data_IF_400662222721
#
_entry.id   IF_400662222721
#
_cell.length_a   1.000
_cell.length_b   1.000
_cell.length_c   1.000
_cell.angle_alpha   90.00
_cell.angle_beta   90.00
_cell.angle_gamma   90.00
#
_symmetry.space_group_name_H-M   'P 1'
#
loop_
_entity.id
_entity.type
_entity.pdbx_description
1 polymer ?
#
# COMPACT_ATOMS: atom_id res chain seq x y z
N UNK A 1 28.78 41.61 -7.66
CA UNK A 1 27.69 41.48 -7.14
C UNK A 1 26.74 40.98 -6.42
N UNK A 2 28.23 39.65 -5.17
CA UNK A 2 27.14 38.61 -3.99
C UNK A 2 26.92 39.48 -3.11
N UNK A 3 27.39 40.49 -2.91
CA UNK A 3 27.30 41.52 -1.66
C UNK A 3 25.58 42.41 -1.46
N UNK A 4 24.69 42.11 -2.28
CA UNK A 4 23.49 42.51 -2.44
C UNK A 4 22.73 41.56 -1.82
N UNK A 5 22.56 40.65 -2.87
CA UNK A 5 21.75 38.59 -2.49
C UNK A 5 22.12 38.54 -1.31
N UNK A 6 23.15 38.58 -0.18
CA UNK A 6 23.49 38.37 1.11
C UNK A 6 22.53 39.47 1.86
N UNK A 7 22.68 40.92 1.43
CA UNK A 7 21.66 41.78 2.34
C UNK A 7 20.35 41.54 2.13
N UNK A 8 19.70 40.99 1.19
CA UNK A 8 18.44 40.86 0.76
C UNK A 8 17.50 39.10 1.79
N UNK A 9 18.59 38.75 1.47
CA UNK A 9 18.19 37.40 2.67
C UNK A 9 18.46 38.01 4.39
N UNK A 10 18.89 38.38 4.77
CA UNK A 10 19.48 38.59 5.79
C UNK A 10 18.33 39.63 6.43
N UNK A 11 17.52 40.31 5.66
CA UNK A 11 16.75 41.31 5.77
C UNK A 11 14.99 40.30 5.48
N UNK A 12 15.22 39.75 4.53
CA UNK A 12 13.78 38.49 4.67
C UNK A 12 14.09 37.87 6.20
N UNK A 13 15.13 36.96 6.25
CA UNK A 13 15.19 35.91 7.35
C UNK A 13 14.72 36.79 8.95
N UNK A 14 15.13 37.91 9.12
CA UNK A 14 14.71 39.29 10.42
C UNK A 14 13.25 39.48 9.75
N UNK A 15 12.93 39.93 9.13
CA UNK A 15 11.19 39.84 8.64
C UNK A 15 10.32 38.81 8.85
N UNK A 16 10.86 37.61 8.34
CA UNK A 16 10.26 36.53 8.88
C UNK A 16 10.18 35.97 10.12
N UNK A 17 11.61 36.48 11.42
CA UNK A 17 11.45 36.44 12.62
C UNK A 17 10.65 37.60 13.45
N UNK A 18 10.50 38.51 12.92
CA UNK A 18 9.42 39.95 13.19
C UNK A 18 8.01 39.43 13.38
N UNK A 19 7.36 38.44 12.11
CA UNK A 19 6.07 38.10 11.72
C UNK A 19 5.79 36.69 12.79
N UNK A 20 6.91 35.91 13.02
CA UNK A 20 6.89 34.54 14.10
C UNK A 20 6.61 35.23 15.52
N UNK A 21 7.45 36.35 15.78
CA UNK A 21 6.94 36.89 17.40
C UNK A 21 5.64 37.69 17.55
N UNK A 22 5.45 38.20 16.21
CA UNK A 22 3.73 38.57 15.79
C UNK A 22 2.58 37.79 16.40
N UNK A 23 2.85 36.87 15.37
CA UNK A 23 1.66 35.20 15.34
C UNK A 23 1.62 34.79 16.55
N UNK A 24 3.22 34.97 17.66
CA UNK A 24 3.10 34.56 18.79
C UNK A 24 2.18 34.73 19.88
N UNK A 25 2.80 36.26 19.74
CA UNK A 25 1.84 37.23 20.90
C UNK A 25 0.23 37.15 20.06
N UNK A 26 -0.03 36.96 19.02
CA UNK A 26 -1.35 36.75 18.88
C UNK A 26 -2.08 35.76 19.29
N UNK A 27 -1.46 34.88 19.37
CA UNK A 27 -2.00 33.08 19.03
C UNK A 27 -2.28 33.15 21.18
N UNK A 28 -1.46 34.02 21.81
CA UNK A 28 -1.31 34.28 23.35
C UNK A 28 -2.93 34.96 23.92
N UNK A 29 -3.06 35.58 22.34
CA UNK A 29 -4.68 36.40 23.21
C UNK A 29 -5.82 35.44 22.72
N UNK A 30 -6.08 34.34 22.17
CA UNK A 30 -6.73 33.59 21.54
C UNK A 30 -6.93 32.34 22.57
N UNK A 31 -6.95 32.93 24.10
CA UNK A 31 -7.54 31.55 24.91
C UNK A 31 -8.78 32.15 26.00
N UNK A 32 -9.36 32.54 25.54
CA UNK A 32 -10.72 33.36 26.05
C UNK A 32 -12.14 33.58 25.28
N UNK A 33 -13.20 32.22 25.61
CA UNK A 33 -14.63 33.02 25.36
C UNK A 33 -14.70 32.58 24.39
N UNK A 34 -16.17 31.37 24.06
CA UNK A 34 -16.35 30.39 23.33
C UNK A 34 -17.70 31.25 22.06
N UNK A 35 -17.57 31.55 21.03
CA UNK A 35 -19.24 31.39 20.25
C UNK A 35 -19.16 30.84 18.51
N UNK A 36 -20.08 30.07 18.56
CA UNK A 36 -19.82 29.10 17.44
C UNK A 36 -20.69 30.46 16.21
N UNK A 37 -20.62 29.88 15.47
CA UNK A 37 -21.04 31.09 14.30
C UNK A 37 -21.09 32.48 13.84
N UNK A 38 -20.24 32.85 13.04
CA UNK A 38 -20.02 33.91 12.23
C UNK A 38 -18.89 34.26 11.68
N UNK A 39 -17.91 33.30 11.25
CA UNK A 39 -16.69 34.04 9.87
C UNK A 39 -17.57 32.91 8.65
N UNK A 40 -17.84 32.92 7.89
CA UNK A 40 -18.51 32.29 6.63
C UNK A 40 -18.84 33.22 5.88
N UNK A 41 -18.54 34.72 5.90
CA UNK A 41 -18.88 35.21 4.58
C UNK A 41 -17.68 36.71 5.16
N UNK A 42 -16.91 36.34 4.24
CA UNK A 42 -15.90 37.79 3.42
C UNK A 42 -14.82 37.65 3.02
N UNK A 43 -14.58 36.29 2.10
CA UNK A 43 -13.31 36.59 1.30
C UNK A 43 -13.98 36.07 0.13
N UNK A 44 -14.84 36.30 -0.50
CA UNK A 44 -15.41 35.67 -1.62
C UNK A 44 -15.74 36.63 -2.69
N UNK A 45 -14.90 37.59 -2.81
CA UNK A 45 -15.26 38.88 -3.35
C UNK A 45 -14.53 39.89 -4.32
N UNK A 46 -13.97 40.46 -5.69
CA UNK A 46 -12.63 41.06 -5.99
C UNK A 46 -11.56 40.51 -6.05
N UNK A 47 -11.15 39.44 -6.93
CA UNK A 47 -10.26 39.84 -8.59
C UNK A 47 -10.26 38.76 -9.25
N UNK A 48 -10.99 38.55 -10.22
CA UNK A 48 -10.44 37.31 -11.76
C UNK A 48 -8.79 37.90 -12.22
N UNK A 49 -8.28 36.60 -11.53
CA UNK A 49 -7.71 35.80 -12.82
C UNK A 49 -6.83 34.75 -12.62
N UNK A 50 -7.09 33.51 -13.40
CA UNK A 50 -5.57 32.80 -13.77
C UNK A 50 -5.73 31.25 -12.32
N UNK A 51 -6.54 30.15 -12.61
CA UNK A 51 -6.14 29.05 -12.57
C UNK A 51 -5.78 28.61 -11.12
N UNK A 52 -6.33 27.79 -10.00
CA UNK A 52 -6.40 27.26 -8.59
C UNK A 52 -6.25 26.00 -9.08
N UNK A 53 -5.79 24.68 -8.30
CA UNK A 53 -5.97 23.89 -7.60
C UNK A 53 -4.76 23.64 -6.38
N UNK A 54 -5.57 23.40 -5.63
CA UNK A 54 -4.63 23.60 -4.43
C UNK A 54 -3.68 24.45 -3.36
N UNK A 55 -3.52 24.79 -1.90
CA UNK A 55 -3.46 23.23 -1.00
C UNK A 55 -3.87 23.08 -0.05
N UNK A 56 -3.55 22.32 0.44
CA UNK A 56 -3.86 21.57 2.00
C UNK A 56 -3.36 22.54 2.84
N UNK A 57 -3.79 22.53 3.66
CA UNK A 57 -2.91 22.93 5.45
C UNK A 57 -3.71 22.77 6.71
N UNK A 58 -3.28 22.06 7.65
CA UNK A 58 -3.66 21.81 9.21
C UNK A 58 -4.79 20.98 9.22
N UNK A 59 -4.25 20.19 9.87
CA UNK A 59 -4.52 19.02 11.24
C UNK A 59 -3.31 18.01 11.67
N UNK A 60 -3.00 18.11 12.52
CA UNK A 60 -2.43 17.31 13.54
C UNK A 60 -2.02 17.95 14.93
N UNK A 61 -2.55 17.95 16.49
CA UNK A 61 -2.40 18.04 17.19
C UNK A 61 -3.31 17.20 18.47
N UNK A 62 -3.36 16.05 19.02
CA UNK A 62 -3.59 16.05 20.17
C UNK A 62 -3.05 14.33 20.45
N UNK A 63 -2.12 13.78 21.00
CA UNK A 63 -1.90 12.76 21.80
C UNK A 63 -2.26 12.45 23.42
N UNK A 64 -2.72 11.53 23.47
CA UNK A 64 -2.25 10.89 24.89
C UNK A 64 -3.56 11.32 25.96
N UNK A 65 -4.56 9.85 25.96
CA UNK A 65 -5.10 9.98 27.46
C UNK A 65 -5.69 8.55 27.31
N UNK A 66 -5.35 7.10 27.73
CA UNK A 66 -5.46 6.16 28.74
C UNK A 66 -6.92 5.22 27.74
N UNK A 67 -6.24 4.02 27.69
CA UNK A 67 -7.87 3.66 28.05
C UNK A 67 -7.51 1.86 27.85
N UNK A 68 -7.34 0.71 28.93
CA UNK A 68 -7.50 -0.57 28.69
C UNK A 68 -7.87 -1.24 27.38
N UNK A 69 -6.82 -1.92 27.52
CA UNK A 69 -6.96 -3.12 26.17
C UNK A 69 -7.48 -4.77 26.81
N UNK A 70 -8.73 -5.13 26.96
CA UNK A 70 -8.94 -6.58 27.45
C UNK A 70 -7.95 -7.69 25.71
N UNK A 71 -7.51 -8.36 26.51
CA UNK A 71 -7.23 -9.50 25.78
C UNK A 71 -8.39 -10.62 26.05
N UNK A 72 -9.04 -10.83 25.04
CA UNK A 72 -10.15 -11.99 24.75
C UNK A 72 -10.91 -11.42 22.79
N UNK A 73 -9.73 -11.37 21.81
CA UNK A 73 -10.73 -11.34 20.51
C UNK A 73 -9.29 -12.18 19.65
N UNK A 74 -9.03 -13.24 20.11
CA UNK A 74 -8.52 -14.15 19.25
C UNK A 74 -9.58 -15.32 18.42
N UNK A 75 -10.98 -15.32 18.43
CA UNK A 75 -11.78 -15.39 17.69
C UNK A 75 -12.81 -14.43 17.04
N UNK A 76 -12.40 -14.75 15.62
CA UNK A 76 -13.51 -13.85 14.81
C UNK A 76 -12.75 -13.50 13.59
N UNK A 77 -12.40 -14.10 12.73
CA UNK A 77 -12.39 -13.59 11.04
C UNK A 77 -10.65 -14.39 10.42
N UNK A 78 -11.35 -15.64 10.40
CA UNK A 78 -10.54 -16.54 8.93
C UNK A 78 -11.01 -16.83 7.71
N UNK A 79 -10.82 -15.32 6.72
CA UNK A 79 -11.75 -15.63 5.64
C UNK A 79 -10.82 -16.91 4.85
N UNK A 80 -12.12 -18.08 4.83
CA UNK A 80 -11.25 -19.67 3.81
C UNK A 80 -12.35 -18.78 2.73
N UNK A 81 -11.23 -19.08 1.20
CA UNK A 81 -12.51 -18.78 0.59
C UNK A 81 -12.10 -19.66 -0.53
N UNK A 82 -13.28 -19.89 -1.39
CA UNK A 82 -14.11 -20.78 -2.41
C UNK A 82 -14.67 -19.90 -3.92
N UNK A 83 -14.26 -19.96 -4.88
CA UNK A 83 -14.86 -19.27 -5.83
C UNK A 83 -16.16 -19.27 -6.28
N UNK A 84 -17.32 -18.16 -6.60
CA UNK A 84 -18.33 -18.44 -6.73
C UNK A 84 -18.72 -17.51 -8.00
N UNK A 85 -18.75 -18.73 -8.97
CA UNK A 85 -19.18 -17.84 -10.26
C UNK A 85 -20.62 -17.76 -10.34
N UNK A 86 -20.88 -16.19 -10.88
CA UNK A 86 -22.02 -15.79 -10.86
C UNK A 86 -22.69 -16.08 -12.03
N UNK A 87 -23.87 -16.76 -12.16
CA UNK A 87 -24.71 -16.43 -13.60
C UNK A 87 -26.11 -16.23 -13.17
N UNK A 88 -26.05 -15.18 -14.83
CA UNK A 88 -27.27 -14.46 -14.63
C UNK A 88 -28.93 -14.90 -15.28
N UNK A 89 -29.92 -14.65 -14.92
CA UNK A 89 -31.00 -15.27 -15.56
C UNK A 89 -31.45 -14.59 -16.95
N UNK A 90 -32.00 -15.24 -18.34
CA UNK A 90 -32.97 -15.13 -19.42
C UNK A 90 -33.19 -16.40 -19.28
N UNK A 91 -34.67 -16.84 -19.06
CA UNK A 91 -35.32 -18.09 -19.81
C UNK A 91 -36.64 -17.21 -20.54
N UNK A 92 -36.50 -17.92 -21.67
CA UNK A 92 -37.45 -18.82 -22.67
C UNK A 92 -37.23 -19.37 -23.74
N UNK A 93 -37.40 -20.84 -24.06
CA UNK A 93 -37.06 -21.59 -25.36
C UNK A 93 -36.65 -22.85 -24.41
N UNK A 94 -37.88 -24.01 -24.59
CA UNK A 94 -37.47 -25.22 -24.15
C UNK A 94 -36.56 -26.19 -25.60
N UNK A 95 -35.32 -27.01 -25.09
CA UNK A 95 -35.57 -27.81 -26.16
C UNK A 95 -34.40 -28.67 -25.09
N UNK A 96 -35.01 -29.97 -26.28
CA UNK A 96 -34.26 -31.41 -25.37
C UNK A 96 -32.74 -31.69 -25.50
N UNK A 97 -32.36 -31.93 -24.56
CA UNK A 97 -30.89 -32.25 -25.23
C UNK A 97 -30.28 -33.36 -24.37
N UNK A 98 -30.24 -34.68 -24.81
CA UNK A 98 -28.91 -35.80 -24.15
C UNK A 98 -28.77 -35.90 -23.08
N UNK A 99 -28.74 -36.41 -21.79
CA UNK A 99 -27.70 -36.44 -20.52
C UNK A 99 -26.33 -36.53 -21.02
N UNK A 100 -25.53 -36.50 -21.92
CA UNK A 100 -24.11 -36.69 -21.65
C UNK A 100 -23.69 -36.46 -20.26
N UNK A 101 -23.24 -36.98 -19.08
CA UNK A 101 -22.64 -37.05 -18.20
C UNK A 101 -21.37 -36.80 -18.41
N UNK A 102 -20.79 -35.29 -18.60
CA UNK A 102 -19.49 -34.82 -18.47
C UNK A 102 -18.90 -35.48 -17.04
N UNK A 103 -18.21 -36.48 -16.99
CA UNK A 103 -17.98 -37.10 -15.89
C UNK A 103 -16.38 -36.06 -15.81
N UNK A 104 -16.69 -35.07 -14.92
CA UNK A 104 -15.56 -33.81 -14.47
C UNK A 104 -14.40 -34.99 -13.41
N UNK A 105 -13.21 -34.98 -14.42
CA UNK A 105 -11.85 -35.29 -13.95
C UNK A 105 -11.51 -34.82 -12.67
N UNK A 106 -11.46 -35.35 -11.69
CA UNK A 106 -11.08 -35.00 -10.42
C UNK A 106 -9.98 -35.07 -10.20
N UNK A 107 -8.85 -34.63 -11.12
CA UNK A 107 -7.72 -34.29 -11.39
C UNK A 107 -6.90 -33.48 -9.84
N UNK A 108 -7.17 -34.11 -8.62
CA UNK A 108 -6.35 -33.92 -7.60
C UNK A 108 -4.52 -33.47 -8.65
N UNK A 109 -4.50 -32.25 -9.03
CA UNK A 109 -3.31 -31.48 -9.07
C UNK A 109 -2.79 -31.68 -7.77
N UNK A 110 -2.14 -32.77 -7.51
CA UNK A 110 -0.79 -32.64 -6.24
C UNK A 110 -0.32 -31.52 -6.92
N UNK A 111 -0.71 -30.27 -5.86
CA UNK A 111 0.35 -29.31 -6.01
C UNK A 111 1.92 -29.69 -5.93
N UNK A 112 2.93 -30.03 -6.46
CA UNK A 112 4.08 -30.33 -6.22
C UNK A 112 4.96 -29.08 -5.19
N UNK A 113 5.34 -29.22 -3.97
CA UNK A 113 5.50 -28.56 -2.72
C UNK A 113 7.10 -28.43 -3.41
N UNK A 114 7.86 -27.49 -3.13
CA UNK A 114 9.23 -26.95 -3.75
C UNK A 114 10.29 -28.19 -3.04
N UNK A 115 11.00 -28.67 -3.47
CA UNK A 115 11.81 -29.67 -2.77
C UNK A 115 13.31 -28.84 -2.79
N UNK A 116 13.04 -28.35 -1.26
CA UNK A 116 13.71 -27.29 -0.32
C UNK A 116 14.31 -27.81 1.24
N UNK A 117 15.51 -27.57 1.57
CA UNK A 117 15.71 -27.88 3.06
C UNK A 117 14.68 -27.02 3.94
N UNK A 118 13.60 -27.30 4.45
CA UNK A 118 12.11 -26.76 4.85
C UNK A 118 12.79 -26.24 6.55
N UNK A 119 13.81 -27.34 7.23
CA UNK A 119 14.51 -27.08 8.54
C UNK A 119 15.46 -26.16 8.56
N UNK A 120 16.27 -26.33 7.36
CA UNK A 120 17.23 -25.31 6.92
C UNK A 120 16.91 -23.97 6.61
N UNK A 121 15.76 -23.67 6.50
CA UNK A 121 15.38 -22.11 6.01
C UNK A 121 15.80 -21.07 7.40
N UNK A 122 16.35 -20.04 6.67
CA UNK A 122 16.87 -19.16 7.28
C UNK A 122 15.94 -17.82 6.92
N UNK A 123 16.26 -16.57 7.56
CA UNK A 123 15.44 -15.40 6.50
C UNK A 123 16.44 -14.45 5.74
N UNK A 124 16.66 -15.89 4.82
CA UNK A 124 17.69 -15.17 3.39
C UNK A 124 16.33 -15.28 2.11
N UNK A 125 17.09 -14.60 1.28
CA UNK A 125 16.35 -14.14 0.05
C UNK A 125 16.43 -16.00 -0.74
N UNK A 126 15.00 -16.64 -0.68
CA UNK A 126 14.73 -17.60 -1.44
C UNK A 126 14.10 -17.36 -2.80
N UNK A 127 14.92 -16.98 -4.03
CA UNK A 127 13.99 -16.65 -5.07
C UNK A 127 12.62 -17.53 -5.49
N UNK A 128 11.55 -17.02 -5.79
CA UNK A 128 10.39 -18.11 -6.13
C UNK A 128 9.96 -17.80 -7.94
N UNK A 129 8.49 -18.06 -7.99
CA UNK A 129 8.75 -18.12 -9.65
C UNK A 129 8.34 -16.80 -10.19
N UNK A 130 7.23 -16.28 -9.14
CA UNK A 130 6.43 -15.05 -9.75
C UNK A 130 6.63 -14.07 -8.64
N UNK A 131 6.54 -12.58 -9.14
CA UNK A 131 6.29 -11.54 -8.66
C UNK A 131 5.27 -11.18 -9.15
N UNK A 132 4.60 -10.16 -8.55
CA UNK A 132 3.40 -8.93 -9.15
C UNK A 132 3.66 -7.57 -9.50
N UNK A 133 3.06 -6.59 -10.66
CA UNK A 133 3.75 -5.70 -10.65
C UNK A 133 2.33 -4.86 -11.13
N UNK A 134 2.31 -3.42 -10.32
CA UNK A 134 1.28 -2.65 -10.87
C UNK A 134 2.24 -1.35 -11.01
N UNK A 135 1.36 -0.45 -12.17
CA UNK A 135 1.92 0.99 -12.26
C UNK A 135 0.84 1.87 -11.99
N UNK A 136 1.26 3.13 -11.16
CA UNK A 136 0.43 4.46 -10.86
C UNK A 136 1.27 5.44 -12.64
N UNK A 137 0.57 5.80 -13.21
CA UNK A 137 0.93 6.92 -13.85
C UNK A 137 0.63 7.74 -13.34
N UNK A 138 0.95 9.61 -14.10
CA UNK A 138 0.52 10.47 -14.21
C UNK A 138 -0.41 11.30 -13.84
N UNK A 139 -1.89 10.49 -14.11
CA UNK A 139 -3.00 10.50 -14.13
C UNK A 139 -3.59 10.11 -12.28
N UNK A 140 -2.47 9.34 -11.61
CA UNK A 140 -2.91 9.07 -10.34
C UNK A 140 -3.51 7.32 -9.96
N UNK A 141 -4.09 6.98 -11.28
CA UNK A 141 -4.71 5.74 -11.06
C UNK A 141 -3.95 4.41 -11.25
N UNK A 142 -4.12 3.65 -10.64
CA UNK A 142 -3.53 2.36 -11.00
C UNK A 142 -4.23 1.28 -12.18
N UNK A 143 -3.52 1.05 -12.88
CA UNK A 143 -3.80 0.16 -13.72
C UNK A 143 -3.70 -1.23 -13.35
N UNK A 144 -4.51 -2.04 -14.02
CA UNK A 144 -4.34 -3.88 -14.31
C UNK A 144 -2.76 -4.27 -13.93
N UNK A 145 -2.65 -4.72 -12.91
CA UNK A 145 -1.24 -5.48 -12.94
C UNK A 145 -1.17 -6.66 -13.10
N UNK A 146 0.17 -7.50 -12.99
CA UNK A 146 0.60 -8.81 -14.07
C UNK A 146 1.35 -9.57 -13.19
N UNK A 147 1.17 -11.06 -13.45
CA UNK A 147 1.86 -11.93 -12.24
C UNK A 147 3.04 -12.05 -13.76
N UNK A 148 4.50 -11.80 -13.45
CA UNK A 148 5.79 -11.75 -13.67
C UNK A 148 6.59 -12.95 -13.37
N UNK A 149 7.11 -13.60 -14.05
CA UNK A 149 8.39 -14.52 -13.43
C UNK A 149 8.99 -13.06 -12.69
N UNK A 150 10.22 -14.10 -11.48
CA UNK A 150 10.84 -13.38 -10.51
C UNK A 150 12.06 -13.03 -11.58
N UNK A 151 12.48 -11.76 -11.07
CA UNK A 151 13.42 -11.12 -11.84
C UNK A 151 13.91 -9.27 -11.42
N UNK A 152 14.43 -8.97 -12.36
CA UNK A 152 15.28 -7.89 -12.33
C UNK A 152 14.34 -6.29 -12.26
N UNK A 153 13.85 -5.45 -11.39
CA UNK A 153 13.28 -4.19 -11.52
C UNK A 153 13.71 -3.29 -12.39
N UNK A 154 13.83 -2.76 -13.61
CA UNK A 154 14.50 -1.88 -14.27
C UNK A 154 14.04 -0.54 -13.82
N UNK A 155 14.82 0.34 -13.62
CA UNK A 155 14.52 1.67 -13.10
C UNK A 155 15.22 2.55 -13.97
N UNK A 156 14.36 4.04 -14.06
CA UNK A 156 15.46 5.42 -14.38
C UNK A 156 16.25 5.54 -13.56
N UNK A 157 17.92 5.50 -14.03
CA UNK A 157 18.99 5.87 -12.83
C UNK A 157 18.39 7.44 -12.17
N UNK A 158 17.45 8.78 -12.79
CA UNK A 158 16.89 9.35 -12.16
C UNK A 158 15.53 9.33 -11.41
N UNK A 159 15.25 7.96 -11.31
CA UNK A 159 14.29 7.34 -10.50
C UNK A 159 13.88 7.83 -9.16
N UNK A 160 12.78 8.76 -8.33
CA UNK A 160 12.60 8.83 -6.87
C UNK A 160 12.77 8.20 -5.89
N UNK A 161 12.68 7.02 -6.14
CA UNK A 161 13.37 6.06 -5.17
C UNK A 161 14.37 6.02 -4.60
N UNK A 162 15.54 6.30 -6.18
CA UNK A 162 16.81 6.33 -5.84
C UNK A 162 17.58 7.36 -5.74
N UNK A 163 16.99 8.35 -5.64
CA UNK A 163 17.64 9.63 -5.33
C UNK A 163 17.45 10.49 -4.07
N UNK A 164 15.90 10.27 -4.23
CA UNK A 164 15.14 10.71 -2.67
C UNK A 164 14.35 10.00 -1.23
N UNK A 165 14.66 8.48 -2.21
CA UNK A 165 13.98 7.38 -1.24
C UNK A 165 12.42 7.65 -0.95
N UNK A 166 11.88 8.11 -1.90
CA UNK A 166 10.63 8.04 -2.64
C UNK A 166 10.03 6.46 -2.68
N UNK A 167 10.11 5.50 -1.46
CA UNK A 167 9.24 4.81 -1.94
C UNK A 167 9.21 4.19 0.11
N UNK A 168 8.36 2.58 -0.21
CA UNK A 168 8.06 2.58 1.01
C UNK A 168 7.78 0.71 1.19
N UNK A 169 7.90 -0.02 2.33
CA UNK A 169 7.44 -1.31 2.11
C UNK A 169 5.94 -1.72 3.40
N UNK A 170 5.92 -3.35 2.64
CA UNK A 170 5.07 -3.59 3.72
C UNK A 170 5.72 -4.98 3.73
N UNK A 171 4.97 -5.86 4.41
CA UNK A 171 5.66 -6.82 5.45
C UNK A 171 4.52 -7.91 6.22
N UNK A 172 3.99 -9.02 5.32
CA UNK A 172 2.83 -10.31 5.55
C UNK A 172 3.29 -11.69 5.45
N UNK A 173 2.56 -12.30 5.89
CA UNK A 173 2.93 -14.09 5.69
C UNK A 173 2.07 -14.53 5.18
N UNK A 174 1.83 -15.50 4.34
CA UNK A 174 0.95 -16.32 4.04
C UNK A 174 1.75 -17.98 4.99
N UNK A 175 0.40 -18.52 5.29
CA UNK A 175 0.17 -19.67 5.97
C UNK A 175 -0.69 -20.81 5.36
N UNK A 176 0.26 -21.93 5.54
CA UNK A 176 -0.47 -23.74 5.27
C UNK A 176 -0.82 -24.03 6.83
N UNK A 177 -2.15 -23.88 6.53
CA UNK A 177 -2.87 -24.75 7.74
C UNK A 177 -3.08 -26.17 7.88
N UNK A 178 -3.38 -26.80 8.86
CA UNK A 178 -2.96 -28.32 9.14
C UNK A 178 -3.93 -29.02 7.84
N UNK A 179 -4.81 -28.60 7.54
CA UNK A 179 -6.06 -29.29 6.54
C UNK A 179 -5.47 -28.86 5.17
N UNK A 180 -4.23 -28.01 5.05
CA UNK A 180 -3.63 -27.57 3.52
C UNK A 180 -4.71 -25.88 2.94
N UNK A 181 -5.08 -25.70 3.38
CA UNK A 181 -5.73 -24.43 3.40
C UNK A 181 -4.33 -23.10 3.40
N UNK A 182 -5.06 -22.29 3.04
CA UNK A 182 -3.33 -20.99 2.58
C UNK A 182 -4.48 -19.59 3.29
N UNK A 183 -4.28 -19.51 4.03
CA UNK A 183 -4.51 -17.95 4.99
C UNK A 183 -3.51 -16.97 4.58
N UNK A 184 -4.16 -16.03 5.32
CA UNK A 184 -3.21 -14.55 5.34
C UNK A 184 -3.93 -13.84 6.41
N UNK A 185 -3.10 -13.20 7.31
CA UNK A 185 -3.52 -12.46 8.61
C UNK A 185 -3.79 -11.11 8.24
N UNK A 186 -5.07 -11.04 8.21
CA UNK A 186 -5.05 -9.50 8.34
C UNK A 186 -4.64 -8.55 7.28
N UNK A 187 -4.32 -9.17 5.74
CA UNK A 187 -3.90 -8.08 4.69
C UNK A 187 -4.65 -6.77 4.22
N UNK A 188 -5.91 -6.24 4.59
CA UNK A 188 -6.31 -5.06 4.69
C UNK A 188 -5.44 -4.32 5.39
N UNK A 189 -5.51 -4.62 6.76
CA UNK A 189 -4.99 -3.77 7.43
C UNK A 189 -2.64 -3.31 7.17
N UNK A 190 -2.43 -4.00 6.57
CA UNK A 190 -1.39 -3.68 5.77
C UNK A 190 -1.20 -2.98 4.74
N UNK A 191 -2.66 -2.71 4.11
CA UNK A 191 -3.02 -2.14 2.83
C UNK A 191 -3.12 -0.60 3.44
N UNK A 192 -4.35 -0.81 4.54
CA UNK A 192 -4.51 0.73 5.18
C UNK A 192 -3.09 1.09 5.55
N UNK A 193 -2.17 0.58 6.37
CA UNK A 193 -0.94 1.14 6.64
C UNK A 193 -0.13 1.60 5.58
N UNK A 194 0.13 1.12 4.61
CA UNK A 194 0.89 1.09 2.75
C UNK A 194 0.65 2.71 2.54
N UNK A 195 -1.28 2.64 2.39
CA UNK A 195 -1.91 4.19 2.22
C UNK A 195 -1.13 5.55 3.32
N UNK A 196 -1.30 5.32 4.43
CA UNK A 196 -0.84 6.12 5.22
C UNK A 196 0.61 6.57 4.48
N UNK A 197 1.20 5.80 4.64
CA UNK A 197 2.82 5.62 4.80
C UNK A 197 2.80 6.35 3.15
N UNK A 198 2.16 6.41 1.64
CA UNK A 198 1.91 6.99 1.18
C UNK A 198 1.77 8.07 0.63
N UNK A 199 0.75 8.98 1.78
CA UNK A 199 0.12 10.07 2.38
C UNK A 199 1.63 10.74 2.25
N UNK A 200 2.08 10.26 3.30
CA UNK A 200 3.61 11.05 4.47
C UNK A 200 4.51 10.93 3.20
N UNK A 201 4.86 10.35 2.07
CA UNK A 201 5.54 10.44 1.15
C UNK A 201 5.41 11.34 -0.48
N UNK A 202 4.14 11.75 -0.31
CA UNK A 202 3.37 12.45 -1.20
C UNK A 202 2.95 11.23 -2.77
N UNK A 203 2.80 9.92 -2.49
CA UNK A 203 2.75 9.03 -4.03
C UNK A 203 1.14 8.71 -3.53
N UNK A 204 0.62 7.97 -4.93
CA UNK A 204 -0.37 7.89 -4.42
C UNK A 204 -0.30 6.25 -4.39
N UNK A 205 -0.98 5.38 -3.60
CA UNK A 205 -1.33 4.12 -3.28
C UNK A 205 -2.88 3.30 -3.77
N UNK A 206 -2.30 1.82 -4.35
CA UNK A 206 -3.40 1.47 -4.37
C UNK A 206 -4.62 1.23 -3.24
N UNK A 207 -5.89 1.08 -4.03
CA UNK A 207 -7.13 0.52 -3.08
C UNK A 207 -6.65 -0.96 -2.44
N UNK A 208 -7.48 -0.89 -0.75
CA UNK A 208 -6.85 -1.90 -0.07
C UNK A 208 -7.49 -3.10 -1.41
N UNK A 209 -8.21 -3.21 -1.71
CA UNK A 209 -8.64 -4.70 -3.00
C UNK A 209 -7.61 -4.71 -3.44
N UNK A 210 -7.01 -3.40 -4.73
CA UNK A 210 -6.31 -3.94 -5.34
C UNK A 210 -4.48 -4.26 -4.46
N UNK A 211 -4.33 -4.07 -3.71
CA UNK A 211 -3.21 -4.38 -2.66
C UNK A 211 -3.75 -5.88 -2.29
N UNK A 212 -4.88 -6.17 -1.82
CA UNK A 212 -4.97 -7.72 -1.13
C UNK A 212 -5.18 -8.88 -2.42
N UNK A 213 -5.77 -8.18 -3.64
CA UNK A 213 -6.12 -8.64 -4.73
C UNK A 213 -4.60 -9.31 -5.11
N UNK A 214 -3.55 -8.21 -5.15
CA UNK A 214 -2.49 -8.78 -6.14
C UNK A 214 -1.50 -9.59 -4.84
N UNK A 215 -1.70 -9.28 -3.27
CA UNK A 215 -1.08 -10.53 -2.83
C UNK A 215 -1.59 -12.31 -2.63
N UNK A 216 -2.81 -11.67 -2.83
CA UNK A 216 -3.54 -13.01 -3.22
C UNK A 216 -2.89 -13.74 -4.52
N UNK A 217 -3.23 -13.10 -5.63
CA UNK A 217 -2.83 -13.53 -6.95
C UNK A 217 -1.25 -14.16 -6.78
N UNK A 218 -0.20 -13.33 -6.26
CA UNK A 218 1.16 -13.39 -5.73
C UNK A 218 1.50 -14.77 -4.90
N UNK A 219 0.39 -15.18 -4.13
CA UNK A 219 1.15 -16.17 -3.22
C UNK A 219 0.23 -17.91 -3.74
N UNK A 220 -0.76 -17.36 -4.44
CA UNK A 220 -1.33 -18.70 -5.28
C UNK A 220 -0.30 -19.21 -6.63
N UNK A 221 0.02 -18.06 -7.08
CA UNK A 221 1.36 -18.22 -8.21
C UNK A 221 2.52 -19.28 -7.72
N UNK A 222 2.62 -18.79 -6.44
CA UNK A 222 3.70 -19.59 -5.40
C UNK A 222 3.79 -19.98 -4.96
N UNK A 223 2.40 -20.81 -4.71
CA UNK A 223 1.63 -21.76 -3.38
C UNK A 223 2.93 -23.10 -3.44
N UNK A 224 3.76 -24.02 -3.99
CA UNK A 224 4.20 -24.63 -4.07
C UNK A 224 5.73 -24.44 -3.21
N UNK A 225 5.99 -22.58 -2.72
CA UNK A 225 6.93 -22.24 -2.09
C UNK A 225 6.13 -22.08 -0.25
N UNK A 226 4.87 -22.19 -0.28
CA UNK A 226 4.29 -22.13 0.91
C UNK A 226 4.92 -23.56 2.14
N UNK A 227 5.94 -23.37 2.52
CA UNK A 227 6.29 -24.43 3.87
C UNK A 227 4.84 -25.17 4.19
N UNK A 228 5.48 -26.29 4.20
CA UNK A 228 4.19 -27.46 5.29
C UNK A 228 3.92 -26.75 6.78
N UNK A 229 2.59 -27.32 7.03
CA UNK A 229 2.42 -26.39 8.25
C UNK A 229 3.21 -26.90 9.60
N UNK A 230 3.87 -26.04 10.58
CA UNK A 230 4.84 -26.20 11.48
C UNK A 230 6.41 -25.96 10.87
N UNK A 231 6.24 -26.13 9.50
CA UNK A 231 7.68 -25.70 9.23
C UNK A 231 8.12 -24.35 8.54
N UNK A 232 7.23 -23.05 8.86
CA UNK A 232 7.66 -22.08 8.05
C UNK A 232 6.32 -21.19 7.87
N UNK A 233 6.67 -20.15 7.24
CA UNK A 233 5.77 -19.63 6.23
C UNK A 233 6.19 -18.69 5.35
N UNK A 234 5.22 -18.64 4.77
CA UNK A 234 5.43 -17.42 3.12
C UNK A 234 5.81 -15.94 3.21
N UNK A 235 6.74 -15.27 3.26
CA UNK A 235 7.01 -13.69 3.58
C UNK A 235 6.49 -13.63 2.30
N UNK A 236 5.71 -12.53 2.59
CA UNK A 236 5.46 -11.54 1.16
C UNK A 236 5.91 -10.37 1.84
N UNK A 237 6.75 -9.56 0.51
CA UNK A 237 7.23 -8.24 0.36
C UNK A 237 6.59 -7.61 0.03
N UNK A 238 6.03 -6.57 -0.19
CA UNK A 238 4.94 -5.14 -0.60
C UNK A 238 6.40 -4.07 -1.04
N UNK A 239 6.49 -3.47 -2.14
CA UNK A 239 7.05 -2.77 -2.33
C UNK A 239 6.03 -1.44 -3.04
N UNK A 240 6.08 -0.18 -2.91
CA UNK A 240 5.58 1.21 -3.37
C UNK A 240 6.73 1.97 -3.47
N UNK A 241 7.25 2.46 -5.08
CA UNK A 241 8.38 3.12 -5.41
C UNK A 241 7.88 3.76 -6.25
N UNK A 242 8.20 5.24 -6.10
CA UNK A 242 8.45 6.29 -7.09
C UNK A 242 9.50 6.11 -8.28
N UNK A 243 9.20 5.42 -9.57
CA UNK A 243 9.85 4.74 -9.91
C UNK A 243 10.49 5.60 -11.52
N UNK A 244 9.16 6.70 -11.65
CA UNK A 244 9.36 7.40 -12.48
C UNK A 244 10.70 8.60 -12.62
N UNK A 245 11.22 8.49 -13.88
CA UNK A 245 12.54 9.62 -13.77
C UNK A 245 11.76 11.50 -13.20
N UNK A 246 12.62 11.84 -12.10
CA UNK A 246 12.40 13.12 -11.37
C UNK A 246 13.92 13.49 -11.33
N UNK A 247 14.22 14.38 -11.25
CA UNK A 247 15.55 15.55 -10.69
C UNK A 247 15.16 16.90 -9.98
N UNK A 248 13.62 17.39 -10.31
CA UNK A 248 13.32 18.41 -9.41
C UNK A 248 12.55 17.84 -7.86
N UNK A 249 12.79 18.76 -7.03
CA UNK A 249 12.05 18.44 -6.10
C UNK A 249 10.88 18.48 -6.04
N UNK A 250 10.62 16.79 -5.63
CA UNK A 250 8.54 17.20 -6.34
C UNK A 250 8.10 15.53 -6.40
N UNK A 251 7.07 14.99 -6.12
CA UNK A 251 6.56 13.41 -6.18
C UNK A 251 6.94 13.35 -8.01
N UNK A 252 7.71 11.88 -7.28
CA UNK A 252 7.84 11.01 -8.97
C UNK A 252 6.21 10.64 -9.40
N UNK A 253 6.73 11.11 -11.07
CA UNK A 253 5.53 10.90 -12.30
C UNK A 253 4.53 9.66 -12.57
N UNK A 254 5.83 9.18 -12.19
CA UNK A 254 5.36 7.59 -12.26
C UNK A 254 5.64 6.56 -10.58
N UNK A 255 4.62 5.48 -10.22
CA UNK A 255 4.90 4.88 -9.12
C UNK A 255 4.81 3.39 -9.16
N UNK A 256 5.43 2.99 -9.07
CA UNK A 256 5.67 0.78 -9.23
C UNK A 256 5.29 0.32 -7.67
N UNK A 257 3.58 -0.36 -7.80
CA UNK A 257 3.54 -1.47 -7.07
C UNK A 257 4.41 -3.02 -7.49
N UNK A 258 5.06 -3.12 -6.18
CA UNK A 258 5.60 -4.88 -6.57
C UNK A 258 4.80 -5.74 -5.12
N UNK A 259 5.26 -6.74 -5.55
CA UNK A 259 4.76 -7.85 -4.14
C UNK A 259 5.89 -8.83 -4.86
N UNK A 260 6.80 -9.31 -3.87
CA UNK A 260 7.31 -10.83 -4.42
C UNK A 260 7.17 -11.44 -3.24
N UNK A 261 7.53 -12.72 -2.93
CA UNK A 261 7.51 -13.73 -2.13
C UNK A 261 8.61 -14.34 -1.61
N UNK A 262 9.06 -15.24 -0.49
CA UNK A 262 10.21 -15.57 -0.30
C UNK A 262 9.79 -17.06 0.82
N UNK A 263 10.08 -18.05 1.06
CA UNK A 263 10.11 -18.50 2.39
C UNK A 263 10.61 -18.67 3.24
N UNK A 264 10.42 -18.86 4.71
CA UNK A 264 11.08 -18.19 5.29
C UNK A 264 10.73 -19.66 6.51
N UNK A 265 11.87 -19.99 7.76
CA UNK A 265 11.84 -20.49 8.52
C UNK A 265 11.20 -20.05 9.57
N UNK A 266 11.24 -21.03 10.71
CA UNK A 266 10.80 -20.40 12.11
C UNK A 266 11.87 -19.28 12.65
N UNK A 267 12.03 -18.45 13.57
CA UNK A 267 12.50 -17.26 13.80
C UNK A 267 13.18 -17.69 14.90
N UNK A 268 12.99 -18.73 16.04
CA UNK A 268 13.39 -19.05 17.01
C UNK A 268 13.28 -20.56 16.81
N UNK A 269 15.10 -21.36 16.76
CA UNK A 269 15.33 -22.21 16.92
C UNK A 269 15.62 -22.99 18.11
#
# INVERSE_FOLDING_TARGET
MASATIRVIKKRVKDCEKLRTRASILAANVTEVGKEEKIKANCCRRSNHVSKHLPCYNFLLNSSRKGNFPVDLWKRSCTSFTAISGGRINQSGTLHTQAEAVAASTSREVDEVADIDWDGLGFGLQQTDYMYLMKCRKDGEFYEGELQPFGTVELSPSAGVLNYGQGLFEGLKAYRTTDGRIILFRPEENALRMEIGAERLCMPAPSVEQFVNAVKQTVLANKRWIPPSSKGSLYIRVLLMGSGPVLGLGPAPEVTFLVFVSPVGNYFK
#
